data_IF_158441264200
#
_entry.id   IF_158441264200
#
_cell.length_a   1.000
_cell.length_b   1.000
_cell.length_c   1.000
_cell.angle_alpha   90.00
_cell.angle_beta   90.00
_cell.angle_gamma   90.00
#
_symmetry.space_group_name_H-M   'P 1'
#
loop_
_entity.id
_entity.type
_entity.pdbx_description
1 polymer ?
#
# COMPACT_ATOMS: atom_id res chain seq x y z
N UNK A 1 -10.81 20.32 38.18
CA UNK A 1 -11.18 18.93 38.32
C UNK A 1 -12.04 18.28 36.46
N UNK A 2 -10.74 17.33 35.67
CA UNK A 2 -11.22 17.11 34.70
C UNK A 2 -11.90 15.48 34.74
N UNK A 3 -13.57 15.59 34.72
CA UNK A 3 -14.08 14.35 35.16
C UNK A 3 -14.58 14.07 33.14
N UNK A 4 -13.67 13.34 32.18
CA UNK A 4 -14.18 13.07 31.46
C UNK A 4 -13.37 11.70 31.37
N UNK A 5 -14.14 10.04 30.26
CA UNK A 5 -13.55 9.41 30.80
C UNK A 5 -12.62 9.66 29.45
N UNK A 6 -11.43 8.71 29.69
CA UNK A 6 -10.13 9.10 28.84
C UNK A 6 -10.91 8.45 27.10
N UNK A 7 -11.10 9.62 26.28
CA UNK A 7 -11.43 8.76 24.99
C UNK A 7 -9.67 8.10 24.02
N UNK A 8 -8.88 7.55 24.49
CA UNK A 8 -8.24 6.37 24.26
C UNK A 8 -8.32 5.68 23.01
N UNK A 9 -7.92 6.16 22.00
CA UNK A 9 -7.99 4.66 20.94
C UNK A 9 -6.91 4.16 21.10
N UNK A 10 -6.55 2.64 20.48
CA UNK A 10 -5.51 2.89 20.02
C UNK A 10 -5.12 1.67 18.90
N UNK A 11 -4.06 2.44 18.19
CA UNK A 11 -4.10 1.03 16.62
C UNK A 11 -2.75 0.77 17.09
N UNK A 12 -2.58 -0.58 16.02
CA UNK A 12 -1.54 -1.26 16.23
C UNK A 12 -1.14 -1.12 14.68
N UNK A 13 0.10 -0.82 14.62
CA UNK A 13 1.20 -0.49 13.84
C UNK A 13 1.42 -2.17 13.26
N UNK A 14 1.57 -2.09 11.40
CA UNK A 14 1.41 -3.23 11.12
C UNK A 14 2.32 -4.18 10.56
N UNK A 15 2.94 -4.52 9.51
CA UNK A 15 3.76 -4.56 8.91
C UNK A 15 4.56 -3.68 8.18
N UNK A 16 6.05 -3.83 8.05
CA UNK A 16 6.64 -2.61 7.32
C UNK A 16 6.59 -3.43 5.71
N UNK A 17 5.65 -2.16 4.87
CA UNK A 17 5.95 -2.37 3.58
C UNK A 17 6.62 -2.12 2.71
N UNK A 18 7.24 -2.57 1.61
CA UNK A 18 7.85 -1.87 0.99
C UNK A 18 7.25 -0.73 0.05
N UNK A 19 7.45 0.40 -0.32
CA UNK A 19 6.94 1.51 -0.84
C UNK A 19 7.92 2.12 -1.99
N UNK A 20 7.89 1.37 -3.60
CA UNK A 20 8.20 1.65 -4.93
C UNK A 20 8.87 3.30 -4.70
N UNK A 21 7.98 4.38 -4.34
CA UNK A 21 8.17 5.65 -4.42
C UNK A 21 9.55 6.03 -3.44
N UNK A 22 9.55 5.33 -2.82
CA UNK A 22 10.91 5.37 -1.74
C UNK A 22 12.27 4.94 -2.52
N UNK A 23 12.29 4.16 -3.65
CA UNK A 23 13.23 3.61 -4.06
C UNK A 23 14.07 4.23 -4.96
N UNK A 24 15.24 4.33 -4.91
CA UNK A 24 15.64 5.18 -6.08
C UNK A 24 16.05 4.21 -7.03
N UNK A 25 16.18 2.86 -6.36
CA UNK A 25 16.53 2.02 -7.75
C UNK A 25 15.87 1.52 -8.66
N UNK A 26 14.43 1.61 -8.28
CA UNK A 26 13.25 1.32 -8.64
C UNK A 26 12.74 2.86 -9.62
N UNK A 27 12.94 3.46 -9.70
CA UNK A 27 12.59 4.83 -10.21
C UNK A 27 11.94 5.75 -9.09
N UNK A 28 11.69 5.71 -8.05
CA UNK A 28 11.30 6.49 -6.83
C UNK A 28 12.02 7.08 -6.39
N UNK A 29 12.13 7.61 -5.19
CA UNK A 29 12.87 8.43 -4.20
C UNK A 29 13.56 8.21 -3.05
N UNK A 30 13.93 7.45 -2.90
CA UNK A 30 14.56 7.21 -1.17
C UNK A 30 15.53 5.84 -1.10
N UNK A 31 15.51 5.47 0.40
CA UNK A 31 16.82 4.16 0.57
C UNK A 31 15.98 3.53 0.88
N UNK A 32 14.53 2.62 0.20
CA UNK A 32 13.84 1.49 0.80
C UNK A 32 14.76 0.79 -0.74
N UNK A 33 14.82 -0.63 -0.22
CA UNK A 33 15.11 -1.79 -1.43
C UNK A 33 14.32 -2.52 -1.00
N UNK A 34 13.79 -3.20 -2.66
CA UNK A 34 13.06 -4.02 -3.02
C UNK A 34 13.04 -5.85 -1.93
N UNK A 35 14.29 -5.98 -1.87
CA UNK A 35 15.34 -7.04 -1.28
C UNK A 35 15.82 -6.75 0.21
N UNK A 36 15.19 -5.70 0.53
CA UNK A 36 16.06 -4.95 1.84
C UNK A 36 14.87 -4.99 3.05
N UNK A 37 14.02 -5.74 3.82
CA UNK A 37 12.19 -5.40 4.66
C UNK A 37 13.66 -4.66 5.54
N UNK A 38 14.52 -4.35 6.24
CA UNK A 38 14.87 -3.61 7.24
C UNK A 38 14.75 -2.41 6.64
N UNK A 39 14.66 -1.59 5.34
CA UNK A 39 14.40 -0.51 5.04
C UNK A 39 13.69 -0.17 4.37
N UNK A 40 12.77 -0.77 4.76
CA UNK A 40 10.23 -0.74 4.27
C UNK A 40 9.87 -0.23 5.73
N UNK A 41 9.12 0.36 5.45
CA UNK A 41 8.41 1.18 6.74
C UNK A 41 8.20 3.08 6.14
N UNK A 42 7.14 3.20 7.54
CA UNK A 42 6.77 5.02 6.65
C UNK A 42 5.36 4.97 6.72
N UNK A 43 5.24 6.13 5.75
CA UNK A 43 3.46 6.77 5.42
C UNK A 43 3.34 5.38 4.61
N UNK A 44 3.95 4.93 4.02
CA UNK A 44 3.67 4.09 2.80
C UNK A 44 2.60 2.81 3.13
N UNK A 45 2.87 2.92 4.99
CA UNK A 45 2.13 1.53 5.64
C UNK A 45 1.15 1.63 5.36
N UNK A 46 0.31 2.88 5.35
CA UNK A 46 -1.31 3.27 5.99
C UNK A 46 -1.64 3.44 3.98
N UNK A 47 -1.00 3.60 3.31
CA UNK A 47 -1.13 3.91 1.65
C UNK A 47 -1.74 2.24 1.33
N UNK A 48 -3.21 2.80 0.83
CA UNK A 48 -4.01 1.51 0.03
C UNK A 48 -3.34 0.70 -1.25
N UNK A 49 -2.59 1.71 -1.72
CA UNK A 49 -1.85 1.68 -2.90
C UNK A 49 -0.61 0.70 -2.47
N UNK A 50 0.27 1.13 -1.60
CA UNK A 50 1.50 0.17 -1.01
C UNK A 50 0.89 -1.14 -0.26
N UNK A 51 -0.16 -0.94 0.11
CA UNK A 51 -0.57 -2.64 0.36
C UNK A 51 -0.93 -3.99 -0.35
N UNK A 52 -1.50 -2.69 -1.47
CA UNK A 52 -2.06 -3.69 -2.44
C UNK A 52 -0.88 -4.53 -3.09
N UNK A 53 0.36 -3.48 -3.25
CA UNK A 53 1.53 -3.57 -4.07
C UNK A 53 2.08 -4.70 -3.32
N UNK A 54 2.38 -4.79 -1.68
CA UNK A 54 2.72 -5.90 -0.92
C UNK A 54 2.20 -7.11 -0.97
N UNK A 55 0.58 -7.65 -1.46
CA UNK A 55 -0.24 -8.55 -1.36
C UNK A 55 0.57 -8.97 -2.68
N UNK A 56 0.48 -7.78 -4.24
CA UNK A 56 1.32 -8.66 -5.45
C UNK A 56 2.28 -9.15 -5.51
N UNK A 57 3.61 -8.85 -4.70
CA UNK A 57 4.73 -8.92 -4.62
C UNK A 57 4.82 -10.42 -4.15
N UNK A 58 4.12 -10.34 -2.95
CA UNK A 58 4.29 -11.46 -1.95
C UNK A 58 4.87 -10.76 -0.42
N UNK A 59 3.99 -11.23 0.70
CA UNK A 59 4.43 -11.05 1.70
C UNK A 59 5.35 -12.62 2.28
N UNK A 60 6.41 -11.68 2.29
CA UNK A 60 7.61 -12.50 3.34
C UNK A 60 7.50 -12.81 4.61
N UNK A 61 7.74 -13.76 5.86
CA UNK A 61 7.99 -13.80 7.20
C UNK A 61 8.95 -14.63 7.52
N UNK A 62 10.88 -13.83 7.51
CA UNK A 62 11.91 -14.38 7.77
C UNK A 62 12.09 -14.97 6.21
N UNK A 63 12.38 -16.42 5.72
CA UNK A 63 12.98 -16.55 4.43
C UNK A 63 11.53 -17.50 3.84
N UNK A 64 10.06 -17.81 4.34
CA UNK A 64 8.74 -18.20 4.14
C UNK A 64 8.09 -17.34 3.35
N UNK A 65 7.65 -17.71 2.47
CA UNK A 65 6.39 -16.84 2.06
C UNK A 65 5.37 -17.23 2.89
N UNK A 66 4.46 -15.97 2.90
CA UNK A 66 3.63 -15.90 4.18
C UNK A 66 2.36 -15.57 3.17
N UNK A 67 1.73 -14.44 2.22
CA UNK A 67 0.74 -14.31 1.99
C UNK A 67 1.08 -13.58 0.69
N UNK A 68 -0.19 -13.44 -0.58
CA UNK A 68 -0.09 -12.77 -1.56
C UNK A 68 0.29 -13.88 -2.94
N UNK A 69 0.46 -13.07 -3.65
CA UNK A 69 1.07 -13.71 -5.24
C UNK A 69 2.60 -14.39 -4.94
N UNK A 70 2.84 -15.49 -5.42
CA UNK A 70 4.15 -16.52 -5.31
C UNK A 70 4.80 -15.61 -6.55
N UNK A 71 6.14 -15.52 -6.33
CA UNK A 71 6.90 -15.45 -7.40
C UNK A 71 6.86 -14.58 -8.38
N UNK A 72 6.25 -13.40 -7.90
CA UNK A 72 6.00 -11.99 -9.15
C UNK A 72 7.72 -11.43 -8.57
N UNK A 73 7.96 -11.06 -10.35
CA UNK A 73 9.03 -10.25 -10.59
C UNK A 73 8.87 -8.92 -10.44
N UNK A 74 9.33 -8.11 -10.35
CA UNK A 74 9.33 -6.20 -10.59
C UNK A 74 8.81 -6.05 -11.84
N UNK A 75 9.27 -7.05 -12.83
CA UNK A 75 8.55 -6.36 -13.99
C UNK A 75 7.05 -6.57 -14.22
N UNK A 76 6.84 -7.78 -13.25
CA UNK A 76 5.15 -7.67 -13.49
C UNK A 76 4.60 -6.45 -12.98
N UNK A 77 5.09 -5.26 -12.05
CA UNK A 77 4.67 -4.81 -11.30
C UNK A 77 5.46 -3.12 -12.10
N UNK A 78 4.85 -2.70 -13.04
CA UNK A 78 5.10 -2.08 -13.83
C UNK A 78 5.52 -0.14 -12.38
N UNK A 79 6.88 -0.08 -12.32
CA UNK A 79 7.27 0.88 -11.34
C UNK A 79 6.53 2.18 -11.58
N UNK A 80 6.44 2.92 -12.88
CA UNK A 80 5.90 4.14 -12.92
C UNK A 80 4.65 4.18 -13.21
N UNK A 81 3.72 2.93 -13.36
CA UNK A 81 2.18 2.93 -12.95
C UNK A 81 2.25 3.21 -11.43
N UNK A 82 2.66 2.24 -10.68
CA UNK A 82 2.65 2.05 -9.35
C UNK A 82 2.94 3.08 -8.57
N UNK A 83 4.26 3.71 -9.12
CA UNK A 83 4.68 5.23 -8.40
C UNK A 83 3.52 6.42 -8.52
N UNK A 84 2.88 6.70 -9.81
CA UNK A 84 1.83 7.49 -10.13
C UNK A 84 0.55 7.10 -9.04
N UNK A 85 -0.07 5.84 -9.01
CA UNK A 85 -1.21 5.72 -8.17
C UNK A 85 -1.39 6.18 -7.01
N UNK A 86 0.60 5.51 -5.81
CA UNK A 86 0.57 6.05 -4.97
C UNK A 86 0.82 7.31 -4.32
N UNK A 87 1.37 7.87 -4.85
CA UNK A 87 1.53 9.48 -5.24
C UNK A 87 0.04 10.09 -4.80
N UNK A 88 -1.01 9.64 -5.80
CA UNK A 88 -2.43 9.92 -5.43
C UNK A 88 -3.11 9.57 -4.57
N UNK A 89 -2.46 8.69 -3.51
CA UNK A 89 -3.10 8.39 -2.35
C UNK A 89 -2.20 9.06 -1.10
N UNK A 90 -0.86 9.50 -1.39
CA UNK A 90 -0.12 10.58 -0.89
C UNK A 90 -0.51 12.02 -1.17
N UNK A 91 -1.57 12.42 -1.92
CA UNK A 91 -1.77 13.61 -2.51
C UNK A 91 -2.81 14.43 -0.76
N UNK A 92 -2.06 15.66 -0.61
CA UNK A 92 -2.51 16.05 0.98
C UNK A 92 -4.08 16.91 0.44
N UNK A 93 -4.83 16.48 0.97
CA UNK A 93 -6.48 16.82 1.02
C UNK A 93 -6.65 17.73 2.44
N UNK A 94 -6.85 18.84 2.28
CA UNK A 94 -8.00 19.42 3.57
C UNK A 94 -8.82 18.74 5.03
N UNK A 95 -8.50 18.26 5.60
CA UNK A 95 -9.03 17.18 6.45
C UNK A 95 -9.35 17.92 7.56
N UNK A 96 -10.04 17.60 8.76
CA UNK A 96 -10.80 18.28 9.77
C UNK A 96 -9.65 18.64 11.19
N UNK A 97 -8.63 18.17 10.64
CA UNK A 97 -7.53 18.30 11.60
C UNK A 97 -5.73 18.80 10.89
N UNK A 98 -6.13 19.29 9.74
CA UNK A 98 -5.02 19.87 8.96
C UNK A 98 -5.15 18.76 7.60
N UNK A 99 -3.83 19.23 6.67
CA UNK A 99 -3.81 18.32 5.78
C UNK A 99 -2.94 16.83 5.85
N UNK A 100 -4.10 15.75 5.31
CA UNK A 100 -3.90 14.74 5.36
C UNK A 100 -4.04 13.71 3.79
N UNK A 101 -3.24 12.75 3.90
CA UNK A 101 -3.27 11.44 2.78
C UNK A 101 -4.92 11.28 2.08
N UNK A 102 -5.08 11.91 0.75
CA UNK A 102 -6.29 11.50 0.33
C UNK A 102 -6.54 10.21 0.84
N UNK A 103 -6.27 8.92 0.37
CA UNK A 103 -6.37 7.91 0.97
C UNK A 103 -5.74 7.25 1.99
N UNK A 104 -6.15 6.58 2.81
CA UNK A 104 -5.64 5.81 4.15
C UNK A 104 -6.41 4.24 4.25
N UNK A 105 -5.96 3.07 4.76
CA UNK A 105 -6.48 2.25 4.94
C UNK A 105 -5.55 1.38 6.21
N UNK A 106 -6.21 0.98 6.79
CA UNK A 106 -5.83 -0.02 7.79
C UNK A 106 -6.88 -1.26 8.19
N UNK A 107 -6.21 -2.41 8.35
CA UNK A 107 -7.39 -3.65 8.65
C UNK A 107 -6.64 -4.72 8.97
N UNK A 108 -7.17 -5.83 9.31
CA UNK A 108 -6.73 -7.13 9.95
C UNK A 108 -7.05 -8.19 8.84
N UNK A 109 -6.25 -8.51 7.50
CA UNK A 109 -6.51 -9.55 6.87
C UNK A 109 -6.08 -11.10 7.56
N UNK A 110 -7.26 -11.64 7.60
CA UNK A 110 -6.40 -13.12 7.42
C UNK A 110 -6.00 -13.69 7.00
N UNK A 111 -4.59 -14.85 6.55
CA UNK A 111 -3.68 -15.13 5.51
C UNK A 111 -4.23 -16.38 4.69
N UNK A 112 -5.58 -17.03 5.27
CA UNK A 112 -6.32 -18.08 4.49
C UNK A 112 -7.43 -17.21 3.37
N UNK A 113 -7.73 -15.50 3.63
CA UNK A 113 -8.90 -15.34 2.81
C UNK A 113 -7.98 -14.95 1.12
N UNK A 114 -8.80 -15.16 0.17
CA UNK A 114 -8.75 -15.12 -1.04
C UNK A 114 -7.59 -13.99 -1.64
N UNK A 115 -6.78 -13.73 -1.83
CA UNK A 115 -6.03 -12.73 -2.96
C UNK A 115 -6.74 -11.51 -3.14
N UNK A 116 -8.13 -12.28 -3.72
CA UNK A 116 -8.49 -10.92 -4.74
C UNK A 116 -9.69 -10.52 -3.89
N UNK A 117 -10.23 -11.15 -2.88
CA UNK A 117 -11.01 -10.18 -1.75
C UNK A 117 -9.76 -9.73 -0.97
N UNK A 118 -9.02 -9.93 -0.39
CA UNK A 118 -8.07 -9.08 0.06
C UNK A 118 -7.84 -7.78 -0.47
N UNK A 119 -7.74 -8.16 -1.72
CA UNK A 119 -7.32 -6.72 -2.54
C UNK A 119 -8.20 -5.67 -2.69
N UNK A 120 -9.75 -6.11 -3.11
CA UNK A 120 -11.09 -5.44 -2.93
C UNK A 120 -11.65 -5.15 -1.78
N UNK A 121 -11.18 -5.56 -0.79
CA UNK A 121 -11.15 -4.74 0.77
C UNK A 121 -10.08 -3.69 1.08
N UNK A 122 -9.09 -3.71 0.07
CA UNK A 122 -8.25 -2.58 0.27
C UNK A 122 -8.70 -1.33 -0.74
N UNK A 123 -8.85 -1.85 -2.10
CA UNK A 123 -9.20 -0.89 -3.06
C UNK A 123 -10.21 -0.06 -2.69
N UNK A 124 -11.31 -0.75 -2.10
CA UNK A 124 -12.70 -0.12 -1.35
C UNK A 124 -12.01 1.38 -0.44
N UNK A 125 -11.00 1.52 -0.22
CA UNK A 125 -10.79 2.61 0.75
C UNK A 125 -10.15 3.51 -0.42
N UNK A 126 -10.00 3.11 -1.54
CA UNK A 126 -9.29 4.59 -2.70
C UNK A 126 -9.89 4.46 -3.73
N UNK A 127 -10.96 3.50 -4.07
CA UNK A 127 -12.39 3.72 -4.91
C UNK A 127 -11.15 3.36 -5.73
N UNK A 128 -10.26 2.40 -5.93
CA UNK A 128 -9.07 1.42 -6.83
C UNK A 128 -9.74 0.41 -7.65
N UNK A 129 -9.15 0.40 -8.68
CA UNK A 129 -9.31 -1.30 -9.36
C UNK A 129 -8.44 -1.32 -9.77
N UNK A 130 -7.84 -2.90 -9.82
CA UNK A 130 -6.67 -3.32 -10.49
C UNK A 130 -7.11 -4.30 -11.63
N UNK A 131 -6.15 -4.47 -12.74
CA UNK A 131 -6.07 -4.65 -13.95
C UNK A 131 -5.30 -5.40 -14.64
N UNK A 132 -4.99 -6.36 -15.16
CA UNK A 132 -4.20 -7.66 -15.09
C UNK A 132 -3.86 -7.70 -17.05
N UNK A 133 -2.70 -7.47 -17.39
CA UNK A 133 -2.43 -7.08 -18.66
C UNK A 133 -1.28 -7.89 -19.08
N UNK A 134 -1.63 -9.07 -19.92
CA UNK A 134 -0.53 -9.45 -20.16
C UNK A 134 0.80 -10.08 -19.05
N UNK A 135 0.60 -10.48 -18.00
CA UNK A 135 1.30 -10.80 -16.69
C UNK A 135 1.72 -9.24 -16.42
N UNK A 136 1.33 -8.13 -16.57
CA UNK A 136 1.71 -7.43 -15.84
C UNK A 136 0.62 -6.79 -14.83
N UNK A 137 0.62 -6.18 -13.60
CA UNK A 137 -0.40 -5.56 -12.61
C UNK A 137 -0.05 -4.46 -12.41
N UNK A 138 -1.65 -3.85 -13.10
CA UNK A 138 -1.58 -2.07 -13.17
C UNK A 138 -3.05 -2.04 -12.06
N UNK A 139 -2.60 -0.71 -11.27
CA UNK A 139 -3.83 -0.17 -10.47
C UNK A 139 -4.15 1.13 -11.04
N UNK A 140 -5.42 1.49 -10.91
CA UNK A 140 -5.74 2.96 -11.11
C UNK A 140 -6.72 3.43 -9.61
N UNK A 141 -6.23 4.35 -9.45
CA UNK A 141 -6.98 4.75 -7.81
C UNK A 141 -7.67 6.39 -8.14
N UNK A 142 -9.22 6.37 -7.77
CA UNK A 142 -9.75 7.67 -7.76
C UNK A 142 -10.07 7.92 -9.00
N UNK A 143 -10.71 9.24 -9.32
CA UNK A 143 -10.67 9.44 -11.03
C UNK A 143 -9.38 9.83 -11.64
N UNK A 144 -10.20 9.16 -12.92
CA UNK A 144 -9.31 8.74 -13.95
C UNK A 144 -8.44 10.54 -14.67
N UNK A 145 -7.31 9.77 -15.12
CA UNK A 145 -6.31 11.04 -15.16
C UNK A 145 -7.11 11.80 -16.99
N UNK A 146 -6.90 12.93 -16.72
CA UNK A 146 -7.15 14.27 -17.35
C UNK A 146 -6.73 13.61 -18.72
N UNK A 147 -7.26 13.20 -19.53
CA UNK A 147 -7.18 12.83 -21.24
C UNK A 147 -5.92 13.78 -21.89
#
# INVERSE_FOLDING_TARGET
MFSGIPAFKFEVDGARLYDVTKDSSAGGNGTQRWSAPVTWGGDGDHLPAVQAYNILREIQYGNKWLYGLQGVTGSRLPAVSWIKQINKCRQQVQGAHGFEPMYRSGGELPVDAPIATALEAILTACQGRISEVGGTYAIHIGAPDTP
#
